data_IF_236542640905
#
_entry.id   IF_236542640905
#
_cell.length_a   1.000
_cell.length_b   1.000
_cell.length_c   1.000
_cell.angle_alpha   90.00
_cell.angle_beta   90.00
_cell.angle_gamma   90.00
#
_symmetry.space_group_name_H-M   'P 1'
#
loop_
_entity.id
_entity.type
_entity.pdbx_description
1 polymer ?
#
# COMPACT_ATOMS: atom_id res chain seq x y z
N UNK A 1 -7.49 19.43 0.69
CA UNK A 1 -8.83 18.79 1.57
C UNK A 1 -10.08 17.85 0.69
N UNK A 2 -10.21 18.93 -0.31
CA UNK A 2 -11.24 18.47 -1.16
C UNK A 2 -10.83 17.08 -1.79
N UNK A 3 -9.47 16.37 -2.09
CA UNK A 3 -8.89 15.62 -2.48
C UNK A 3 -9.38 14.36 -1.45
N UNK A 4 -9.00 14.70 -0.63
CA UNK A 4 -9.01 13.39 0.91
C UNK A 4 -10.78 13.30 0.95
N UNK A 5 -11.32 14.28 0.71
CA UNK A 5 -13.03 14.50 0.99
C UNK A 5 -13.52 13.29 -0.09
N UNK A 6 -13.22 13.40 -1.65
CA UNK A 6 -13.17 12.15 -2.48
C UNK A 6 -13.03 11.21 -2.68
N UNK A 7 -11.78 10.95 -1.64
CA UNK A 7 -11.25 9.50 -0.93
C UNK A 7 -11.99 9.25 -0.09
N UNK A 8 -12.82 9.91 0.76
CA UNK A 8 -13.79 9.80 1.24
C UNK A 8 -15.11 9.33 0.73
N UNK A 9 -15.53 9.90 0.28
CA UNK A 9 -16.78 9.83 -0.54
C UNK A 9 -16.87 8.40 -1.54
N UNK A 10 -15.78 8.37 -2.11
CA UNK A 10 -16.13 7.39 -3.34
C UNK A 10 -15.75 5.88 -2.39
N UNK A 11 -14.61 5.68 -1.02
CA UNK A 11 -14.41 4.33 -0.83
C UNK A 11 -15.62 3.92 0.30
N UNK A 12 -16.48 4.95 1.00
CA UNK A 12 -17.33 4.43 1.40
C UNK A 12 -19.04 4.54 0.77
N UNK A 13 -19.15 4.80 -0.88
CA UNK A 13 -19.73 4.33 -1.62
C UNK A 13 -19.84 3.37 -2.45
N UNK A 14 -18.55 2.57 -2.88
CA UNK A 14 -18.26 1.27 -2.88
C UNK A 14 -18.63 0.22 -3.41
N UNK A 15 -17.83 -0.34 -1.76
CA UNK A 15 -18.29 -1.48 -1.29
C UNK A 15 -18.24 -1.89 0.46
N UNK A 16 -19.30 -1.48 1.00
CA UNK A 16 -19.31 -1.94 2.36
C UNK A 16 -19.12 -3.19 2.64
N UNK A 17 -19.59 -4.21 1.63
CA UNK A 17 -19.12 -5.34 1.78
C UNK A 17 -17.72 -6.02 1.75
N UNK A 18 -16.38 -5.28 0.55
CA UNK A 18 -15.28 -5.51 0.77
C UNK A 18 -14.83 -5.23 1.63
N UNK A 19 -15.04 -4.14 2.64
CA UNK A 19 -14.53 -3.41 3.80
C UNK A 19 -14.99 -4.58 4.92
N UNK A 20 -16.19 -5.37 4.99
CA UNK A 20 -16.42 -6.26 6.03
C UNK A 20 -15.56 -7.53 6.40
N UNK A 21 -15.16 -7.95 4.81
CA UNK A 21 -13.84 -8.82 4.47
C UNK A 21 -12.73 -8.51 4.80
N UNK A 22 -12.45 -7.26 4.54
CA UNK A 22 -11.33 -6.81 4.72
C UNK A 22 -10.89 -6.72 6.50
N UNK A 23 -12.18 -6.31 7.06
CA UNK A 23 -12.27 -6.52 8.63
C UNK A 23 -12.29 -7.61 9.31
N UNK A 24 -13.15 -8.79 8.77
CA UNK A 24 -12.67 -10.38 9.47
C UNK A 24 -10.96 -10.81 8.89
N UNK A 25 -10.70 -10.63 7.68
CA UNK A 25 -9.23 -10.89 7.67
C UNK A 25 -7.99 -9.83 8.11
N UNK A 26 -8.56 -8.79 8.95
CA UNK A 26 -7.84 -7.98 9.92
C UNK A 26 -7.40 -8.75 11.21
N UNK A 27 -8.64 -8.85 11.59
CA UNK A 27 -8.97 -9.65 12.64
C UNK A 27 -8.35 -11.32 13.07
N UNK A 28 -8.25 -11.49 11.36
CA UNK A 28 -7.89 -13.49 11.44
C UNK A 28 -6.82 -13.28 12.85
N UNK A 29 -6.77 -14.26 13.46
CA UNK A 29 -5.80 -14.83 14.42
C UNK A 29 -4.67 -15.56 13.73
N UNK A 30 -3.21 -15.44 13.94
CA UNK A 30 -2.09 -15.86 13.39
C UNK A 30 -2.12 -17.43 12.98
N UNK A 31 -2.53 -18.08 14.43
CA UNK A 31 -3.20 -19.52 14.47
C UNK A 31 -4.46 -19.47 15.50
N UNK A 32 -5.20 -20.92 15.12
CA UNK A 32 -6.31 -20.63 16.20
C UNK A 32 -6.63 -20.56 17.92
N UNK A 33 -5.27 -20.61 18.31
CA UNK A 33 -4.79 -20.54 19.51
C UNK A 33 -3.90 -19.35 20.23
N UNK A 34 -3.43 -18.55 18.77
CA UNK A 34 -3.01 -17.31 19.34
C UNK A 34 -3.76 -16.46 20.19
N UNK A 35 -3.10 -15.64 21.32
CA UNK A 35 -3.98 -14.98 21.81
C UNK A 35 -3.17 -13.73 21.66
N UNK A 36 -1.97 -13.36 21.49
CA UNK A 36 -1.17 -11.76 21.52
C UNK A 36 -1.03 -11.31 20.27
N UNK A 37 -1.58 -12.27 19.11
CA UNK A 37 -1.43 -11.71 17.75
C UNK A 37 -2.48 -11.69 16.68
N UNK A 38 -3.02 -11.46 15.56
CA UNK A 38 -3.69 -11.30 14.46
C UNK A 38 -2.37 -11.67 13.07
N UNK A 39 -2.88 -11.69 11.87
CA UNK A 39 -2.23 -11.87 11.22
C UNK A 39 -1.44 -10.18 10.61
N UNK A 40 -2.42 -9.51 10.78
CA UNK A 40 -1.95 -8.28 10.76
C UNK A 40 -1.19 -7.77 11.21
N UNK A 41 -1.12 -7.73 12.56
CA UNK A 41 -0.09 -7.37 13.61
C UNK A 41 0.95 -7.95 13.37
N UNK A 42 1.32 -8.98 13.40
CA UNK A 42 2.38 -9.85 12.64
C UNK A 42 3.44 -9.09 12.00
N UNK A 43 2.61 -9.06 11.04
CA UNK A 43 3.24 -8.26 9.59
C UNK A 43 3.40 -6.79 9.97
N UNK A 44 3.10 -6.07 10.83
CA UNK A 44 3.29 -4.95 10.97
C UNK A 44 4.69 -5.11 11.62
N UNK A 45 4.52 -5.79 12.81
CA UNK A 45 6.10 -5.32 13.51
C UNK A 45 7.13 -6.34 12.75
N UNK A 46 6.75 -7.48 11.85
CA UNK A 46 7.98 -7.79 11.20
C UNK A 46 8.35 -7.03 9.64
N UNK A 47 7.70 -6.17 9.42
CA UNK A 47 7.99 -5.28 8.33
C UNK A 47 8.47 -4.16 9.27
N UNK A 48 8.50 -3.72 10.06
CA UNK A 48 8.85 -2.55 10.85
C UNK A 48 10.12 -3.07 11.53
N UNK A 49 10.68 -4.17 11.67
CA UNK A 49 11.56 -4.66 12.03
C UNK A 49 12.75 -4.80 10.62
N UNK A 50 12.22 -5.09 9.67
CA UNK A 50 12.65 -5.32 8.74
C UNK A 50 13.06 -3.97 7.89
N UNK A 51 12.42 -2.70 7.71
CA UNK A 51 12.67 -1.72 7.50
C UNK A 51 13.72 -0.80 8.60
N UNK A 52 13.51 -1.19 9.84
CA UNK A 52 13.96 -0.33 11.07
C UNK A 52 15.84 -1.32 11.02
N UNK A 53 16.15 -2.37 10.65
CA UNK A 53 17.36 -3.14 10.28
C UNK A 53 17.93 -3.19 8.53
N UNK A 54 17.33 -2.23 7.94
CA UNK A 54 17.46 -2.54 6.50
C UNK A 54 17.44 -4.18 5.78
N UNK A 55 16.64 -5.13 6.40
CA UNK A 55 17.06 -6.44 5.94
C UNK A 55 16.17 -6.14 4.60
N UNK A 56 17.17 -6.95 3.28
CA UNK A 56 17.13 -7.74 1.82
C UNK A 56 15.48 -8.28 2.21
N UNK A 57 15.11 -8.31 0.79
CA UNK A 57 13.96 -9.44 0.50
C UNK A 57 14.10 -10.44 0.73
N UNK A 58 15.30 -10.99 0.21
CA UNK A 58 16.05 -12.53 0.22
C UNK A 58 15.79 -12.56 1.81
N UNK A 59 16.70 -11.67 2.69
CA UNK A 59 16.59 -12.62 4.24
C UNK A 59 15.78 -12.12 4.72
N UNK A 60 14.69 -11.43 4.43
CA UNK A 60 13.05 -11.68 5.25
C UNK A 60 12.80 -12.38 4.76
N UNK A 61 12.26 -13.11 3.65
CA UNK A 61 11.80 -14.38 3.28
C UNK A 61 12.27 -15.27 3.62
N UNK A 62 13.51 -15.31 3.97
CA UNK A 62 14.55 -16.84 4.70
C UNK A 62 13.70 -16.46 6.63
N UNK A 63 13.92 -15.63 6.90
CA UNK A 63 13.17 -14.86 8.43
C UNK A 63 11.64 -15.55 7.95
N UNK A 64 10.99 -15.36 7.49
CA UNK A 64 9.27 -15.59 7.88
C UNK A 64 9.01 -16.90 7.18
N UNK A 65 9.66 -17.65 6.33
CA UNK A 65 10.01 -19.12 6.54
C UNK A 65 10.54 -19.88 7.86
N UNK A 66 11.31 -19.87 8.20
CA UNK A 66 11.88 -20.12 9.43
C UNK A 66 11.47 -19.59 10.81
N UNK A 67 10.36 -18.57 10.52
CA UNK A 67 9.69 -18.41 11.72
C UNK A 67 8.23 -19.51 12.06
N UNK A 68 7.76 -18.92 10.88
CA UNK A 68 6.36 -20.17 10.17
C UNK A 68 6.51 -21.65 10.76
N UNK A 69 7.77 -21.72 10.34
CA UNK A 69 8.46 -23.17 10.68
C UNK A 69 8.60 -23.67 12.50
N UNK A 70 8.56 -22.35 13.21
CA UNK A 70 8.63 -22.69 14.21
C UNK A 70 7.38 -22.52 15.32
N UNK A 71 6.26 -22.01 14.63
CA UNK A 71 4.71 -21.54 14.82
C UNK A 71 4.08 -23.39 14.40
N UNK A 72 2.79 -23.38 15.65
CA UNK A 72 2.14 -24.72 15.26
C UNK A 72 1.48 -24.87 13.56
N UNK A 73 1.49 -25.95 13.33
CA UNK A 73 0.96 -26.19 12.46
C UNK A 73 -0.84 -25.42 11.98
N UNK A 74 -0.83 -25.42 10.80
CA UNK A 74 -1.67 -24.77 10.10
C UNK A 74 -1.88 -22.91 10.53
N UNK A 75 -0.59 -22.71 10.94
CA UNK A 75 -0.62 -20.89 11.11
C UNK A 75 -0.25 -20.24 9.91
N UNK A 76 -1.26 -18.91 9.60
CA UNK A 76 -1.86 -18.16 8.18
C UNK A 76 -0.34 -16.94 7.99
N UNK A 77 1.18 -17.38 8.76
CA UNK A 77 1.82 -16.57 8.45
C UNK A 77 2.43 -16.92 6.74
N UNK A 78 2.24 -15.34 6.15
CA UNK A 78 3.25 -15.91 4.70
C UNK A 78 4.41 -16.40 3.92
N UNK A 79 4.50 -16.92 3.88
CA UNK A 79 6.21 -17.82 3.31
C UNK A 79 7.32 -16.89 2.69
N UNK A 80 6.59 -15.56 2.26
CA UNK A 80 7.36 -14.59 1.27
C UNK A 80 7.23 -13.57 1.67
N UNK A 81 8.14 -12.09 1.28
CA UNK A 81 7.79 -10.98 1.02
C UNK A 81 6.72 -10.81 0.38
N UNK A 82 6.80 -11.24 -0.80
CA UNK A 82 5.80 -10.53 -1.64
C UNK A 82 4.44 -11.31 -1.16
N UNK A 83 4.14 -12.61 -0.49
CA UNK A 83 3.10 -12.68 -0.33
C UNK A 83 2.47 -11.79 1.28
N UNK A 84 3.83 -11.69 2.10
CA UNK A 84 3.35 -11.01 3.06
C UNK A 84 2.77 -9.51 2.91
N UNK A 85 3.43 -8.86 1.30
CA UNK A 85 3.47 -7.44 1.10
C UNK A 85 1.62 -8.07 0.06
N UNK A 86 1.56 -8.75 -0.42
CA UNK A 86 0.27 -8.85 -0.88
C UNK A 86 -0.62 -9.02 0.01
N UNK A 87 -0.57 -9.75 1.16
CA UNK A 87 -1.80 -9.87 2.36
C UNK A 87 -1.70 -8.92 2.86
N UNK A 88 -0.91 -7.03 3.12
CA UNK A 88 -1.24 -5.92 4.03
C UNK A 88 -1.84 -5.09 2.66
N UNK A 89 -1.72 -5.34 1.10
CA UNK A 89 -2.20 -4.62 0.34
C UNK A 89 -3.62 -5.31 0.63
N UNK A 90 -3.87 -6.90 0.46
CA UNK A 90 -5.52 -6.83 0.85
C UNK A 90 -5.83 -6.24 1.83
N UNK A 91 -5.58 -6.44 3.15
CA UNK A 91 -5.67 -5.63 4.91
C UNK A 91 -5.95 -4.46 4.74
N UNK A 92 -5.80 -3.11 3.35
CA UNK A 92 -6.14 -1.76 3.41
C UNK A 92 -4.64 -1.46 3.64
N UNK A 93 -3.60 -2.00 3.48
CA UNK A 93 -1.96 -1.03 3.73
C UNK A 93 -1.72 -1.22 2.25
N UNK A 94 -2.68 -0.97 0.99
CA UNK A 94 -2.05 -0.72 -0.26
C UNK A 94 -1.47 0.93 -0.37
N UNK A 95 -0.76 0.35 -1.62
CA UNK A 95 -0.10 2.25 -1.61
C UNK A 95 -1.17 2.38 -3.06
N UNK A 96 -1.33 3.68 -3.91
CA UNK A 96 -1.61 3.92 -5.08
C UNK A 96 -0.22 4.67 -5.59
N UNK A 97 -0.50 4.62 -6.84
CA UNK A 97 1.11 5.76 -7.29
C UNK A 97 -0.01 6.60 -8.64
N UNK A 98 0.06 7.32 -8.25
CA UNK A 98 -0.59 9.14 -8.49
C UNK A 98 0.74 9.60 -9.38
N UNK A 99 0.25 10.26 -10.43
CA UNK A 99 1.05 10.59 -11.17
C UNK A 99 0.94 12.22 -10.46
N UNK A 100 2.47 12.92 -10.79
CA UNK A 100 2.94 14.54 -10.10
C UNK A 100 2.74 15.16 -10.83
N UNK A 101 3.19 16.36 -11.43
CA UNK A 101 3.64 16.96 -11.84
C UNK A 101 4.94 17.41 -11.09
N UNK A 102 5.96 17.81 -12.00
CA UNK A 102 7.70 17.70 -11.24
C UNK A 102 7.89 19.15 -10.76
N UNK A 103 6.60 19.91 -10.78
CA UNK A 103 6.76 21.09 -9.84
C UNK A 103 5.64 21.40 -8.88
N UNK A 104 5.03 20.03 -8.80
CA UNK A 104 4.14 19.98 -7.52
C UNK A 104 2.82 20.76 -7.74
N UNK A 105 2.79 21.78 -8.76
CA UNK A 105 1.35 22.26 -8.72
C UNK A 105 0.15 20.95 -8.52
N UNK A 106 -0.15 19.87 -9.10
CA UNK A 106 -1.34 19.38 -9.67
C UNK A 106 -0.59 17.43 -9.25
N UNK A 107 -1.67 16.98 -8.82
CA UNK A 107 -1.86 15.42 -9.32
C UNK A 107 -2.78 15.04 -10.34
N UNK A 108 -2.03 14.18 -11.43
CA UNK A 108 -3.08 13.87 -12.36
C UNK A 108 -3.54 12.69 -12.12
N UNK A 109 -5.19 13.30 -11.29
CA UNK A 109 -5.80 12.55 -10.92
C UNK A 109 -7.38 13.44 -11.41
N UNK A 110 -8.72 12.49 -11.03
CA UNK A 110 -9.74 13.24 -11.17
C UNK A 110 -10.28 14.24 -12.22
N UNK A 111 -10.22 15.40 -12.70
CA UNK A 111 -10.65 16.31 -13.72
C UNK A 111 -9.09 16.27 -14.22
N UNK A 112 -7.74 15.74 -13.72
CA UNK A 112 -6.91 16.32 -14.58
C UNK A 112 -5.89 14.69 -15.03
N UNK A 113 -6.83 13.69 -14.59
CA UNK A 113 -6.58 12.64 -14.92
C UNK A 113 -6.17 12.47 -16.49
N UNK A 114 -6.51 12.62 -17.57
CA UNK A 114 -6.63 12.95 -18.67
C UNK A 114 -5.64 13.72 -19.56
N UNK A 115 -4.58 14.64 -18.59
CA UNK A 115 -4.06 15.82 -19.21
C UNK A 115 -2.48 15.24 -19.41
N UNK A 116 -1.86 15.76 -20.29
CA UNK A 116 -0.45 15.29 -20.45
C UNK A 116 0.82 16.73 -20.44
N UNK A 117 0.24 17.45 -20.17
CA UNK A 117 0.76 18.98 -19.36
C UNK A 117 0.08 19.18 -18.35
N UNK A 118 0.61 20.05 -17.21
CA UNK A 118 0.74 20.76 -16.46
C UNK A 118 -0.36 22.36 -16.49
N UNK A 119 -1.62 22.11 -16.12
CA UNK A 119 -2.15 23.64 -16.59
C UNK A 119 -1.88 24.77 -16.11
N UNK A 120 -0.96 24.47 -14.67
CA UNK A 120 -0.52 25.64 -13.91
C UNK A 120 0.99 26.42 -14.51
N UNK A 121 1.97 24.95 -14.96
CA UNK A 121 3.46 25.04 -15.76
C UNK A 121 3.57 25.13 -16.58
N UNK A 122 2.76 24.28 -17.47
CA UNK A 122 2.87 23.61 -18.91
C UNK A 122 4.12 22.35 -18.91
N UNK A 123 4.79 22.24 -17.64
CA UNK A 123 5.54 20.80 -17.41
C UNK A 123 4.82 19.29 -17.91
N UNK A 124 5.56 19.04 -19.07
CA UNK A 124 4.86 17.09 -19.58
C UNK A 124 5.12 16.59 -18.54
N UNK A 125 3.72 15.90 -18.26
CA UNK A 125 3.47 14.49 -17.68
C UNK A 125 4.54 13.64 -17.71
N UNK A 126 5.20 13.89 -18.81
CA UNK A 126 6.13 12.68 -19.11
C UNK A 126 7.37 12.41 -18.98
N UNK A 127 8.11 11.99 -18.85
CA UNK A 127 9.79 11.53 -18.62
C UNK A 127 10.54 11.78 -19.71
N UNK A 128 11.49 12.50 -19.73
CA UNK A 128 12.56 12.47 -21.47
C UNK A 128 13.63 11.71 -21.60
N UNK A 129 13.86 11.39 -22.25
CA UNK A 129 14.74 10.51 -23.33
C UNK A 129 16.30 10.83 -22.73
N UNK A 130 17.16 9.73 -22.29
CA UNK A 130 18.21 10.33 -21.94
C UNK A 130 19.13 11.57 -22.78
N UNK A 131 18.83 11.46 -24.18
CA UNK A 131 18.88 12.72 -24.86
C UNK A 131 18.30 13.74 -24.74
N UNK A 132 17.34 14.07 -23.77
CA UNK A 132 16.47 15.07 -23.24
C UNK A 132 15.86 15.57 -24.73
N UNK A 133 15.90 15.31 -25.90
CA UNK A 133 15.11 15.59 -27.08
C UNK A 133 13.41 15.13 -27.02
N UNK A 134 13.15 13.75 -26.91
CA UNK A 134 12.40 12.89 -26.97
C UNK A 134 11.22 12.62 -25.75
N UNK A 135 10.09 12.86 -25.46
CA UNK A 135 9.36 11.90 -24.17
C UNK A 135 9.02 10.59 -24.53
N UNK A 136 9.05 10.36 -23.58
CA UNK A 136 8.74 8.53 -23.12
C UNK A 136 6.89 8.31 -22.69
N UNK A 137 6.27 8.81 -23.53
CA UNK A 137 4.83 8.22 -23.20
C UNK A 137 4.61 7.13 -22.73
N UNK A 138 4.00 7.48 -21.50
CA UNK A 138 3.39 6.36 -20.46
C UNK A 138 4.72 6.36 -19.71
N UNK A 139 5.85 6.99 -19.56
CA UNK A 139 6.69 6.90 -18.35
C UNK A 139 6.44 8.20 -17.70
N UNK A 140 5.66 8.35 -16.33
CA UNK A 140 5.70 9.85 -15.99
C UNK A 140 7.09 10.20 -15.20
N UNK A 141 7.10 11.11 -15.26
CA UNK A 141 8.28 11.80 -14.89
C UNK A 141 8.63 12.11 -13.35
N UNK A 142 7.35 12.26 -12.68
CA UNK A 142 6.96 12.23 -11.33
C UNK A 142 6.00 11.57 -10.47
N UNK A 143 6.18 10.70 -9.92
CA UNK A 143 5.09 9.46 -9.06
C UNK A 143 5.14 9.77 -7.63
N UNK A 144 3.97 9.81 -6.98
CA UNK A 144 3.75 10.10 -5.90
C UNK A 144 2.92 8.94 -5.15
N UNK A 145 3.36 8.47 -4.36
CA UNK A 145 2.96 7.18 -3.96
C UNK A 145 2.07 7.63 -2.68
N UNK A 146 0.53 7.61 -3.13
CA UNK A 146 -0.66 8.07 -2.20
C UNK A 146 -0.83 6.87 -1.27
N UNK A 147 -1.03 6.97 -0.25
CA UNK A 147 -1.34 5.86 1.38
C UNK A 147 -2.90 6.11 1.44
N UNK A 148 -3.80 5.62 0.62
CA UNK A 148 -5.32 5.77 1.25
C UNK A 148 -5.39 5.84 2.76
N UNK A 149 -6.04 6.80 3.04
CA UNK A 149 -5.85 7.19 4.95
C UNK A 149 -6.93 6.74 5.45
N UNK A 150 -8.68 6.24 4.60
CA UNK A 150 -9.36 5.15 5.48
C UNK A 150 -9.41 4.27 5.94
N UNK A 151 -8.62 3.52 4.72
CA UNK A 151 -8.86 1.66 5.17
C UNK A 151 -7.20 1.81 6.08
N UNK A 152 -6.25 2.44 6.22
CA UNK A 152 -5.23 2.25 7.36
C UNK A 152 -5.69 3.09 8.74
N UNK A 153 -6.71 4.48 8.36
CA UNK A 153 -7.07 4.37 10.10
C UNK A 153 -7.63 4.01 10.64
N UNK A 154 -9.07 2.96 9.71
CA UNK A 154 -9.53 1.75 10.41
C UNK A 154 -8.61 0.57 10.88
N UNK A 155 -7.21 0.09 10.06
CA UNK A 155 -6.75 -0.74 10.18
C UNK A 155 -6.28 -0.53 11.35
N UNK A 156 -5.51 0.79 11.74
CA UNK A 156 -5.15 0.75 12.92
C UNK A 156 -5.73 1.07 14.21
N UNK A 157 -6.92 2.01 13.99
CA UNK A 157 -7.94 1.75 15.43
C UNK A 157 -8.45 0.57 15.93
N UNK A 158 -7.80 -0.69 15.36
CA UNK A 158 -8.68 -2.19 15.37
C UNK A 158 -7.61 -2.66 15.89
N UNK A 159 -6.44 -2.69 15.55
CA UNK A 159 -4.89 -3.36 15.75
C UNK A 159 -4.87 -3.07 17.41
N UNK A 160 -5.30 -2.00 17.92
CA UNK A 160 -4.87 -1.67 19.39
C UNK A 160 -5.74 -2.10 20.49
N UNK A 161 -7.46 -2.67 19.39
CA UNK A 161 -8.52 -3.36 20.50
C UNK A 161 -8.10 -5.34 20.33
#
# INVERSE_FOLDING_TARGET
MEDLVWDIKNNLSEAPEQFEELLEEAKSLLYSSCKSFTKLSVLMHLFNLKAANGLSNKCFTELLILIKDMLPAHNQLPNSTYEAKKTLCKLGMHYEKINACPNDCILYRNEFSNLEQCPECGKSRWKLCANGVKEKYGIPEKVLWYLPPIPRIVSILKSMA
#
